data_IF_716663041652
#
_entry.id   IF_716663041652
#
_cell.length_a   1.000
_cell.length_b   1.000
_cell.length_c   1.000
_cell.angle_alpha   90.00
_cell.angle_beta   90.00
_cell.angle_gamma   90.00
#
_symmetry.space_group_name_H-M   'P 1'
#
loop_
_entity.id
_entity.type
_entity.pdbx_description
1 polymer ?
#
# COMPACT_ATOMS: atom_id res chain seq x y z
N UNK A 1 -51.21 -24.54 21.39
CA UNK A 1 -50.06 -24.83 21.84
C UNK A 1 -49.41 -24.70 23.33
N UNK A 2 -48.48 -25.40 23.69
CA UNK A 2 -47.87 -25.11 25.50
C UNK A 2 -46.91 -24.03 25.49
N UNK A 3 -47.04 -23.46 26.26
CA UNK A 3 -46.70 -22.09 26.72
C UNK A 3 -45.51 -22.63 27.66
N UNK A 4 -44.40 -22.76 26.92
CA UNK A 4 -43.03 -23.94 27.57
C UNK A 4 -42.22 -22.27 28.45
N UNK A 5 -42.61 -21.05 28.33
CA UNK A 5 -42.06 -19.94 29.29
C UNK A 5 -43.27 -18.59 29.76
N UNK A 6 -43.12 -18.59 30.56
CA UNK A 6 -44.65 -16.79 31.01
C UNK A 6 -43.55 -16.00 30.96
N UNK A 7 -42.49 -16.03 30.90
CA UNK A 7 -41.29 -14.69 30.52
C UNK A 7 -39.98 -14.89 30.16
N UNK A 8 -39.77 -14.40 29.00
CA UNK A 8 -38.27 -14.46 28.32
C UNK A 8 -37.56 -13.22 28.80
N UNK A 9 -36.37 -13.30 29.13
CA UNK A 9 -35.70 -11.90 29.55
C UNK A 9 -34.27 -12.17 28.99
N UNK A 10 -34.13 -11.20 28.18
CA UNK A 10 -32.69 -11.59 27.50
C UNK A 10 -32.45 -10.15 25.90
N UNK A 11 -31.55 -10.20 25.54
CA UNK A 11 -31.21 -9.31 24.25
C UNK A 11 -32.03 -9.72 22.85
N UNK A 12 -33.35 -9.09 22.78
CA UNK A 12 -34.23 -9.02 21.66
C UNK A 12 -34.58 -7.95 21.25
N UNK A 13 -34.25 -8.67 19.43
CA UNK A 13 -34.86 -7.07 18.80
C UNK A 13 -36.13 -6.96 18.82
N UNK A 14 -36.60 -6.17 19.18
CA UNK A 14 -38.16 -5.52 19.19
C UNK A 14 -38.33 -5.61 17.27
N UNK A 15 -39.05 -6.57 16.57
CA UNK A 15 -39.50 -6.39 15.29
C UNK A 15 -41.10 -6.46 15.29
N UNK A 16 -41.35 -5.91 14.17
CA UNK A 16 -43.12 -5.57 14.04
C UNK A 16 -43.78 -6.95 14.25
N UNK A 17 -43.15 -7.70 13.59
CA UNK A 17 -43.45 -9.23 13.98
C UNK A 17 -43.44 -9.59 15.03
N UNK A 18 -42.88 -9.64 15.97
CA UNK A 18 -42.87 -9.75 17.38
C UNK A 18 -43.91 -8.93 18.32
N UNK A 19 -43.95 -7.42 17.64
CA UNK A 19 -44.27 -6.37 18.52
C UNK A 19 -46.01 -7.10 18.33
N UNK A 20 -46.69 -7.65 17.44
CA UNK A 20 -47.88 -8.36 17.15
C UNK A 20 -48.26 -9.42 17.88
N UNK A 21 -47.02 -10.38 17.88
CA UNK A 21 -47.18 -11.90 18.73
C UNK A 21 -47.09 -11.49 20.73
N UNK A 22 -46.23 -10.53 21.15
CA UNK A 22 -45.69 -10.56 22.21
C UNK A 22 -45.78 -8.94 23.03
N UNK A 23 -46.64 -9.06 23.70
CA UNK A 23 -46.47 -7.75 24.40
C UNK A 23 -45.07 -7.57 25.11
N UNK A 24 -44.05 -6.32 24.72
CA UNK A 24 -43.14 -5.87 25.08
C UNK A 24 -43.53 -4.99 26.16
N UNK A 25 -42.49 -4.68 26.93
CA UNK A 25 -41.92 -3.59 28.14
C UNK A 25 -41.23 -2.47 27.86
N UNK A 26 -41.28 -1.51 28.39
CA UNK A 26 -40.49 -0.52 28.20
C UNK A 26 -38.72 -1.19 27.34
N UNK A 27 -38.30 -0.44 26.63
CA UNK A 27 -37.19 -0.20 25.77
C UNK A 27 -35.89 -0.24 26.65
N UNK A 28 -34.89 -1.39 27.39
CA UNK A 28 -34.12 -0.77 28.25
C UNK A 28 -32.77 -0.78 27.11
N UNK A 29 -32.32 -0.89 25.99
CA UNK A 29 -31.30 -0.61 24.98
C UNK A 29 -31.37 -0.28 23.60
N UNK A 30 -31.33 0.59 23.02
CA UNK A 30 -30.95 0.90 21.68
C UNK A 30 -29.44 0.81 20.99
N UNK A 31 -29.62 -0.25 20.35
CA UNK A 31 -28.36 -0.39 19.73
C UNK A 31 -28.31 0.03 18.01
N UNK A 32 -27.90 0.32 17.10
CA UNK A 32 -27.75 0.68 15.52
C UNK A 32 -27.32 -0.23 15.00
N UNK A 33 -27.40 -0.94 13.67
CA UNK A 33 -26.97 -1.83 13.11
C UNK A 33 -24.90 -1.34 13.04
N UNK A 34 -24.30 -1.42 13.81
CA UNK A 34 -23.27 -1.68 13.22
C UNK A 34 -22.62 -3.16 12.38
N UNK A 35 -21.31 -1.91 11.37
CA UNK A 35 -20.75 -3.19 10.77
C UNK A 35 -19.07 -3.62 11.69
N UNK A 36 -19.08 -5.02 11.75
CA UNK A 36 -17.75 -5.67 12.32
C UNK A 36 -16.76 -6.15 11.26
N UNK A 37 -15.97 -5.05 10.55
CA UNK A 37 -15.26 -6.08 9.55
C UNK A 37 -13.64 -6.13 10.31
N UNK A 38 -12.97 -7.60 10.47
CA UNK A 38 -12.32 -8.35 10.55
C UNK A 38 -11.00 -7.59 9.83
N UNK A 39 -9.94 -7.09 10.03
CA UNK A 39 -8.81 -6.89 9.19
C UNK A 39 -7.48 -7.84 9.42
N UNK A 40 -7.75 -9.09 8.31
CA UNK A 40 -6.83 -9.90 8.66
C UNK A 40 -5.54 -9.17 7.77
N UNK A 41 -5.37 -8.40 7.44
CA UNK A 41 -4.05 -7.19 7.69
C UNK A 41 -4.08 -6.22 7.86
N UNK A 42 -3.44 -5.55 9.60
CA UNK A 42 -3.51 -4.00 10.01
C UNK A 42 -3.22 -3.00 8.59
N UNK A 43 -1.60 -3.44 8.02
CA UNK A 43 -0.84 -2.72 7.13
C UNK A 43 -0.43 -3.84 6.03
N UNK A 44 -0.05 -2.62 4.72
CA UNK A 44 -0.16 -3.43 3.49
C UNK A 44 1.33 -2.76 3.06
N UNK A 45 2.76 -3.57 3.13
CA UNK A 45 3.77 -3.04 2.38
C UNK A 45 3.87 -3.08 1.82
N UNK A 46 3.77 -1.71 0.85
CA UNK A 46 4.21 -1.54 -0.79
C UNK A 46 5.66 -1.54 -1.24
N UNK A 47 5.87 -3.14 -1.36
CA UNK A 47 7.81 -2.83 -2.07
C UNK A 47 7.45 -2.21 -2.95
N UNK A 48 7.07 -2.08 -4.38
CA UNK A 48 6.68 -1.48 -5.08
C UNK A 48 6.95 0.54 -5.09
N UNK A 49 6.12 0.61 -4.18
CA UNK A 49 6.08 1.89 -4.04
C UNK A 49 7.47 2.43 -3.54
N UNK A 50 7.84 1.47 -2.63
CA UNK A 50 9.48 1.82 -2.31
C UNK A 50 10.58 2.40 -3.25
N UNK A 51 10.76 1.97 -4.29
CA UNK A 51 11.30 2.32 -5.12
C UNK A 51 10.73 3.73 -5.91
N UNK A 52 9.80 4.13 -5.46
CA UNK A 52 9.42 5.60 -5.74
C UNK A 52 9.39 6.50 -4.28
N UNK A 53 9.81 6.39 -3.84
CA UNK A 53 10.20 7.43 -2.44
C UNK A 53 10.64 8.21 -3.16
N UNK A 54 11.50 7.94 -4.31
CA UNK A 54 11.55 9.42 -5.08
C UNK A 54 10.53 9.98 -6.48
N UNK A 55 10.14 10.91 -6.68
CA UNK A 55 9.62 10.98 -8.15
C UNK A 55 9.92 10.78 -8.96
N UNK A 56 9.69 10.21 -10.29
CA UNK A 56 10.43 9.88 -10.97
C UNK A 56 11.19 10.56 -11.76
N UNK A 57 10.44 12.12 -11.44
CA UNK A 57 10.98 13.45 -12.10
C UNK A 57 12.55 13.29 -11.14
N UNK A 58 12.91 13.06 -10.82
CA UNK A 58 13.97 12.98 -9.99
C UNK A 58 15.20 12.03 -10.22
N UNK A 59 14.96 10.84 -10.39
CA UNK A 59 15.55 9.47 -11.20
C UNK A 59 15.63 10.31 -12.78
N UNK A 60 14.74 10.55 -13.28
CA UNK A 60 15.38 11.32 -14.73
C UNK A 60 16.22 12.50 -14.82
N UNK A 61 16.16 13.15 -13.65
CA UNK A 61 16.95 14.23 -13.24
C UNK A 61 18.30 13.34 -13.22
N UNK A 62 18.70 12.66 -12.25
CA UNK A 62 20.07 11.86 -11.85
C UNK A 62 20.63 11.34 -13.38
N UNK A 63 19.45 10.43 -13.73
CA UNK A 63 19.72 9.86 -15.25
C UNK A 63 20.47 11.45 -16.26
N UNK A 64 20.05 12.29 -16.37
CA UNK A 64 20.10 12.89 -17.23
C UNK A 64 21.50 13.76 -16.96
N UNK A 65 21.60 14.03 -15.51
CA UNK A 65 22.85 14.70 -15.13
C UNK A 65 24.25 13.97 -15.46
N UNK A 66 23.89 12.65 -15.20
CA UNK A 66 25.01 11.43 -15.25
C UNK A 66 25.26 11.20 -16.66
N UNK A 67 24.51 11.23 -17.67
CA UNK A 67 24.63 11.27 -19.50
C UNK A 67 24.97 12.84 -19.31
N UNK A 68 24.81 13.89 -18.95
CA UNK A 68 25.66 15.21 -19.62
C UNK A 68 26.97 14.96 -18.60
N UNK A 69 27.46 14.92 -17.88
CA UNK A 69 28.34 14.75 -17.26
C UNK A 69 29.43 13.70 -17.75
N UNK A 70 28.79 12.83 -17.63
CA UNK A 70 29.61 11.58 -18.65
C UNK A 70 30.43 12.56 -19.71
N UNK A 71 29.40 13.18 -20.51
CA UNK A 71 29.38 13.82 -22.44
C UNK A 71 30.17 14.81 -21.69
N UNK A 72 30.67 15.64 -20.80
CA UNK A 72 31.48 16.87 -21.00
C UNK A 72 32.73 16.00 -20.04
N UNK A 73 32.91 14.56 -19.15
CA UNK A 73 33.92 14.38 -19.31
C UNK A 73 34.86 14.06 -20.21
N UNK A 74 34.31 13.52 -20.83
CA UNK A 74 34.84 12.36 -22.33
C UNK A 74 35.23 13.84 -22.88
N UNK A 75 35.22 15.17 -23.29
CA UNK A 75 35.32 16.16 -24.17
C UNK A 75 36.84 16.74 -23.29
N UNK A 76 36.71 16.30 -21.98
CA UNK A 76 37.78 17.05 -21.17
C UNK A 76 38.72 16.22 -21.11
N UNK A 77 38.77 14.48 -21.59
CA UNK A 77 39.84 13.79 -21.62
C UNK A 77 40.60 14.36 -23.61
N UNK A 78 41.41 14.61 -23.51
CA UNK A 78 41.85 15.28 -24.50
C UNK A 78 42.48 14.40 -25.55
N UNK A 79 41.76 13.70 -26.65
CA UNK A 79 42.20 12.85 -27.36
C UNK A 79 44.01 12.71 -27.65
N UNK A 80 45.10 12.16 -27.95
CA UNK A 80 46.13 11.89 -28.13
C UNK A 80 46.25 12.05 -29.88
N UNK A 81 45.17 12.09 -30.33
CA UNK A 81 45.17 11.76 -32.43
C UNK A 81 44.29 12.17 -32.22
N UNK A 82 43.74 12.67 -33.82
CA UNK A 82 42.28 13.33 -34.41
C UNK A 82 41.86 11.91 -35.33
N UNK A 83 42.80 11.04 -35.85
CA UNK A 83 42.43 10.26 -36.70
C UNK A 83 41.46 8.89 -36.24
N UNK A 84 41.65 8.52 -34.75
CA UNK A 84 41.34 6.99 -34.30
C UNK A 84 39.75 7.44 -33.39
N UNK A 85 39.80 8.51 -33.60
CA UNK A 85 38.78 9.15 -32.74
C UNK A 85 37.29 8.77 -32.65
N UNK A 86 36.79 8.64 -33.84
CA UNK A 86 35.22 7.99 -33.71
C UNK A 86 34.78 6.57 -33.10
N UNK A 87 35.70 5.87 -33.18
CA UNK A 87 35.46 3.87 -33.16
C UNK A 87 36.08 3.99 -31.40
N UNK A 88 37.07 5.47 -30.99
CA UNK A 88 37.18 4.86 -29.79
C UNK A 88 36.17 5.85 -28.88
N UNK A 89 35.55 6.84 -28.75
CA UNK A 89 34.42 7.42 -28.59
C UNK A 89 33.34 6.92 -27.86
N UNK A 90 33.01 6.00 -27.97
CA UNK A 90 31.60 4.80 -27.31
C UNK A 90 32.62 4.24 -26.34
N UNK A 91 33.40 3.48 -26.67
CA UNK A 91 34.18 2.72 -25.76
C UNK A 91 34.88 3.42 -24.96
N UNK A 92 35.47 4.83 -24.77
CA UNK A 92 35.66 5.90 -23.89
C UNK A 92 34.77 6.64 -22.96
N UNK A 93 33.57 6.55 -23.60
CA UNK A 93 32.31 6.86 -22.88
C UNK A 93 31.88 6.21 -22.36
N UNK A 94 31.44 4.75 -23.12
CA UNK A 94 31.05 3.81 -21.47
C UNK A 94 32.26 3.80 -20.90
N UNK A 95 33.38 3.85 -20.55
CA UNK A 95 34.10 3.32 -19.45
C UNK A 95 33.98 4.83 -18.48
N UNK A 96 34.14 6.13 -18.94
CA UNK A 96 33.96 7.20 -18.30
C UNK A 96 32.41 7.05 -17.82
N UNK A 97 31.39 7.32 -18.04
CA UNK A 97 29.82 6.71 -17.93
C UNK A 97 29.91 5.59 -16.64
N UNK A 98 30.18 4.74 -16.76
CA UNK A 98 30.48 3.10 -16.10
C UNK A 98 31.46 3.99 -14.62
N UNK A 99 32.33 4.88 -14.58
CA UNK A 99 32.35 5.34 -13.15
C UNK A 99 32.22 6.20 -12.89
N UNK A 100 31.08 7.55 -13.65
CA UNK A 100 30.26 8.45 -12.84
C UNK A 100 29.50 7.48 -11.92
N UNK A 101 28.58 5.86 -12.99
CA UNK A 101 27.50 5.68 -12.31
C UNK A 101 27.61 4.47 -10.85
N UNK A 102 29.26 3.87 -11.35
CA UNK A 102 30.04 3.49 -9.77
C UNK A 102 29.85 4.13 -8.60
N UNK A 103 30.54 5.51 -8.82
CA UNK A 103 30.46 6.80 -7.77
C UNK A 103 29.15 6.92 -7.39
N UNK A 104 28.11 7.08 -8.54
CA UNK A 104 26.78 7.15 -7.68
C UNK A 104 26.29 6.03 -6.73
N UNK A 105 26.64 4.79 -7.34
CA UNK A 105 26.47 3.48 -6.48
C UNK A 105 27.47 3.53 -5.38
N UNK A 106 28.26 4.46 -5.13
CA UNK A 106 29.61 4.24 -3.88
C UNK A 106 30.11 3.01 -3.97
N UNK A 107 30.28 2.63 -5.07
CA UNK A 107 31.10 1.40 -5.47
C UNK A 107 32.68 2.07 -6.17
N UNK A 108 33.77 1.00 -5.98
CA UNK A 108 34.88 1.31 -6.57
C UNK A 108 34.49 0.98 -7.90
N UNK A 109 34.77 1.70 -9.42
CA UNK A 109 35.07 1.40 -10.73
C UNK A 109 36.30 0.18 -10.97
N UNK A 110 35.71 -0.39 -11.87
CA UNK A 110 37.06 -1.68 -12.43
C UNK A 110 37.60 -0.97 -13.46
N UNK A 111 37.48 0.20 -13.99
CA UNK A 111 38.44 1.16 -14.63
C UNK A 111 39.67 2.53 -13.89
N UNK A 112 40.96 1.65 -14.03
CA UNK A 112 41.63 1.92 -13.16
C UNK A 112 42.05 3.15 -13.49
N UNK A 113 42.22 3.74 -14.55
CA UNK A 113 42.95 4.35 -15.65
C UNK A 113 42.31 5.02 -16.35
N UNK A 114 41.58 6.52 -16.37
CA UNK A 114 40.79 7.01 -17.75
C UNK A 114 41.98 8.40 -17.52
N UNK A 115 43.06 9.24 -18.55
CA UNK A 115 43.57 9.79 -18.93
C UNK A 115 42.96 10.88 -18.76
N UNK A 116 42.45 11.81 -17.27
CA UNK A 116 42.06 12.75 -17.62
C UNK A 116 42.73 13.98 -16.84
N UNK A 117 42.80 14.88 -17.28
CA UNK A 117 43.37 16.50 -16.61
C UNK A 117 42.86 17.16 -15.50
N UNK A 118 43.59 17.75 -14.31
CA UNK A 118 43.11 18.03 -13.69
C UNK A 118 41.31 18.82 -13.48
N UNK A 119 41.01 19.15 -13.95
CA UNK A 119 39.11 19.52 -14.83
C UNK A 119 38.77 18.05 -14.44
N UNK A 120 39.15 16.75 -14.89
CA UNK A 120 38.15 15.53 -15.11
C UNK A 120 38.28 15.58 -13.42
N UNK A 121 39.74 14.91 -12.92
CA UNK A 121 39.40 14.96 -11.17
C UNK A 121 38.15 15.77 -10.00
N UNK A 122 38.22 17.09 -10.81
CA UNK A 122 37.45 18.00 -10.08
C UNK A 122 35.89 17.97 -10.29
N UNK A 123 35.53 17.36 -11.24
CA UNK A 123 34.52 17.57 -11.61
C UNK A 123 34.25 15.50 -11.25
N UNK A 124 34.98 15.25 -11.14
CA UNK A 124 34.62 13.63 -10.18
C UNK A 124 34.57 13.84 -8.84
N UNK A 125 35.28 14.57 -7.99
CA UNK A 125 35.58 14.65 -6.98
C UNK A 125 34.05 15.26 -6.86
N UNK A 126 33.62 16.89 -7.27
CA UNK A 126 32.42 17.32 -7.27
C UNK A 126 31.11 16.05 -7.30
N UNK A 127 31.23 15.27 -8.14
CA UNK A 127 29.93 14.30 -8.43
C UNK A 127 30.07 12.97 -7.27
N UNK A 128 31.22 12.83 -6.75
CA UNK A 128 30.94 11.91 -5.53
C UNK A 128 30.50 12.42 -4.47
N UNK A 129 31.31 13.97 -4.35
CA UNK A 129 30.13 14.32 -3.29
C UNK A 129 28.40 14.67 -3.02
N UNK A 130 28.13 15.16 -4.50
CA UNK A 130 26.54 14.84 -4.57
C UNK A 130 26.07 13.64 -4.95
N UNK A 131 27.04 12.77 -4.89
CA UNK A 131 26.20 11.04 -4.90
C UNK A 131 26.24 10.54 -3.31
N UNK A 132 27.30 11.30 -2.70
CA UNK A 132 26.59 11.03 -1.05
C UNK A 132 25.89 11.58 -0.69
N UNK A 133 25.56 12.60 -1.15
CA UNK A 133 24.24 13.28 -0.54
C UNK A 133 23.13 12.97 -0.79
N UNK A 134 22.92 12.70 -2.02
CA UNK A 134 22.12 11.89 -2.91
C UNK A 134 21.45 10.68 -2.08
N UNK A 135 22.52 9.79 -2.17
CA UNK A 135 22.61 8.19 -0.97
C UNK A 135 22.52 8.52 -0.18
N UNK A 136 22.49 9.21 0.64
CA UNK A 136 22.12 9.43 2.01
C UNK A 136 20.84 10.23 2.38
N UNK A 137 19.99 11.28 1.60
CA UNK A 137 18.98 11.91 1.30
C UNK A 137 17.95 10.31 1.36
N UNK A 138 18.31 9.93 0.32
CA UNK A 138 17.45 8.30 -0.35
C UNK A 138 17.51 7.27 0.99
N UNK A 139 18.27 7.51 1.42
CA UNK A 139 18.76 6.28 2.91
C UNK A 139 17.50 6.89 3.66
N UNK A 140 17.35 8.40 4.13
CA UNK A 140 16.90 9.04 4.89
C UNK A 140 15.30 8.91 4.74
N UNK A 141 14.95 9.47 2.96
CA UNK A 141 13.58 9.53 2.66
C UNK A 141 12.64 7.88 3.28
N UNK A 142 13.91 6.73 2.50
CA UNK A 142 13.19 5.47 2.65
C UNK A 142 13.12 4.50 3.79
N UNK A 143 14.18 4.80 4.79
CA UNK A 143 13.81 5.08 6.34
C UNK A 143 12.66 5.85 7.01
N UNK A 144 12.41 6.77 6.32
CA UNK A 144 10.71 7.52 6.74
C UNK A 144 9.90 6.81 6.46
N UNK A 145 9.88 6.81 5.13
CA UNK A 145 8.56 5.96 4.44
C UNK A 145 8.51 3.84 5.03
N UNK A 146 9.32 3.61 5.64
CA UNK A 146 9.56 2.49 6.27
C UNK A 146 9.08 2.40 7.93
N UNK A 147 9.05 3.24 8.40
CA UNK A 147 8.25 3.67 9.80
C UNK A 147 6.97 4.16 9.49
N UNK A 148 6.29 4.76 8.05
CA UNK A 148 4.96 5.04 8.17
C UNK A 148 4.10 3.54 7.25
N UNK A 149 3.99 3.21 8.54
CA UNK A 149 2.40 1.71 7.71
C UNK A 149 1.16 2.98 7.39
N UNK A 150 1.09 3.02 6.22
CA UNK A 150 -0.06 2.84 5.50
C UNK A 150 -0.83 2.54 5.94
N UNK A 151 -2.13 2.94 6.60
CA UNK A 151 -3.74 1.95 7.61
C UNK A 151 -4.23 1.19 6.51
N UNK A 152 -4.49 0.07 6.10
CA UNK A 152 -5.25 -0.59 5.59
C UNK A 152 -6.87 0.29 5.01
N UNK A 153 -7.32 -0.09 3.68
CA UNK A 153 -8.34 0.72 3.95
C UNK A 153 -9.68 0.13 4.49
N UNK A 154 -10.16 1.15 5.46
CA UNK A 154 -11.57 0.75 6.19
C UNK A 154 -12.79 1.34 5.94
N UNK A 155 -13.40 0.26 5.67
CA UNK A 155 -14.85 0.57 5.62
C UNK A 155 -15.51 1.03 6.86
N UNK A 156 -15.85 2.58 6.35
CA UNK A 156 -16.65 3.40 7.34
C UNK A 156 -18.24 3.53 7.24
N UNK A 157 -18.57 3.31 5.55
CA UNK A 157 -19.94 3.74 5.21
C UNK A 157 -20.35 1.95 4.58
N UNK A 158 -21.54 2.05 4.65
CA UNK A 158 -22.39 0.78 3.85
C UNK A 158 -22.34 1.09 2.36
N UNK A 159 -22.07 2.18 1.72
CA UNK A 159 -21.87 2.36 0.12
C UNK A 159 -19.84 1.82 0.26
N UNK A 160 -18.88 1.94 1.26
CA UNK A 160 -17.93 1.64 0.96
C UNK A 160 -17.80 -0.25 0.39
N UNK A 161 -18.96 -1.07 1.16
CA UNK A 161 -19.48 -2.48 1.01
C UNK A 161 -19.50 -2.48 -0.02
N UNK A 162 -20.39 -1.74 -0.57
CA UNK A 162 -21.31 -1.91 -1.92
C UNK A 162 -20.54 -2.03 -3.12
N UNK A 163 -19.49 -1.14 -2.88
CA UNK A 163 -18.48 -0.87 -3.95
C UNK A 163 -17.33 -1.77 -4.59
N UNK A 164 -17.07 -3.00 -3.28
CA UNK A 164 -15.91 -3.59 -3.15
C UNK A 164 -16.54 -4.94 -3.63
N UNK A 165 -17.17 -5.55 -4.96
CA UNK A 165 -17.47 -6.57 -5.38
C UNK A 165 -16.98 -7.96 -4.43
N UNK A 166 -15.56 -8.01 -3.99
CA UNK A 166 -14.85 -9.09 -3.24
C UNK A 166 -15.22 -8.86 -1.95
N UNK A 167 -16.11 -8.01 -0.85
CA UNK A 167 -16.86 -8.20 0.32
C UNK A 167 -17.74 -8.83 0.52
N UNK A 168 -17.53 -10.45 0.95
CA UNK A 168 -18.03 -10.85 1.69
C UNK A 168 -19.43 -10.58 3.05
N UNK A 169 -20.55 -10.13 2.34
CA UNK A 169 -21.09 -9.88 4.08
C UNK A 169 -21.95 -11.19 4.63
N UNK A 170 -21.64 -11.25 5.91
CA UNK A 170 -21.98 -12.43 6.86
C UNK A 170 -23.01 -11.38 8.00
N UNK A 171 -24.15 -12.30 7.26
CA UNK A 171 -25.52 -12.38 8.38
C UNK A 171 -25.36 -12.90 9.53
N UNK A 172 -25.54 -12.87 10.64
CA UNK A 172 -25.92 -13.97 11.92
C UNK A 172 -27.85 -14.56 11.68
N UNK A 173 -27.63 -15.91 11.33
CA UNK A 173 -28.73 -16.49 11.28
C UNK A 173 -29.75 -16.15 12.33
N UNK A 174 -31.03 -16.14 12.26
CA UNK A 174 -31.83 -15.69 13.60
C UNK A 174 -31.93 -14.13 14.03
N UNK A 175 -30.73 -13.56 13.86
CA UNK A 175 -30.73 -12.22 14.05
C UNK A 175 -32.07 -11.48 13.17
N UNK A 176 -33.00 -10.63 14.27
CA UNK A 176 -34.16 -10.03 13.61
C UNK A 176 -33.99 -8.63 12.53
N UNK A 177 -32.38 -8.60 12.36
CA UNK A 177 -31.92 -7.58 11.24
C UNK A 177 -32.18 -8.40 9.58
N UNK A 178 -32.11 -9.99 9.50
CA UNK A 178 -32.01 -10.84 8.42
C UNK A 178 -33.79 -10.41 7.86
N UNK A 179 -34.43 -10.06 8.77
CA UNK A 179 -35.89 -9.82 8.63
C UNK A 179 -36.06 -8.61 7.58
N UNK A 180 -35.46 -7.63 8.18
CA UNK A 180 -35.15 -5.66 7.96
C UNK A 180 -34.57 -6.32 6.47
N UNK A 181 -33.18 -6.79 6.13
CA UNK A 181 -32.61 -6.84 5.04
C UNK A 181 -33.71 -7.91 4.01
N UNK A 182 -34.62 -8.68 3.99
CA UNK A 182 -35.18 -9.30 3.71
C UNK A 182 -36.59 -8.28 3.21
N UNK A 183 -37.07 -7.46 3.84
CA UNK A 183 -38.66 -6.98 3.77
C UNK A 183 -38.32 -5.24 2.67
N UNK A 184 -36.86 -4.79 2.84
CA UNK A 184 -36.45 -3.55 2.59
C UNK A 184 -36.24 -3.86 0.49
N UNK A 185 -37.12 -3.28 -0.18
CA UNK A 185 -37.41 -3.34 -1.28
C UNK A 185 -35.69 -3.21 -2.28
N UNK A 186 -35.29 -4.09 -2.62
CA UNK A 186 -34.48 -4.95 -3.70
C UNK A 186 -34.19 -3.81 -4.39
N UNK A 187 -33.19 -2.61 -4.12
CA UNK A 187 -32.96 -1.81 -5.41
C UNK A 187 -31.63 -2.95 -6.41
N UNK A 188 -32.27 -2.83 -7.59
CA UNK A 188 -31.55 -4.47 -8.03
C UNK A 188 -30.41 -4.53 -8.40
N UNK A 189 -29.14 -4.29 -7.52
CA UNK A 189 -27.79 -4.35 -7.82
C UNK A 189 -27.25 -4.90 -6.98
N UNK A 190 -27.76 -5.54 -5.40
CA UNK A 190 -27.52 -6.27 -4.50
C UNK A 190 -27.19 -7.25 -4.99
N UNK A 191 -26.30 -7.77 -5.25
CA UNK A 191 -25.94 -9.85 -5.26
C UNK A 191 -25.91 -10.30 -4.17
N UNK A 192 -25.97 -11.85 -4.34
CA UNK A 192 -26.52 -12.66 -3.01
C UNK A 192 -25.61 -12.33 -1.62
N UNK A 193 -26.72 -12.41 -0.72
CA UNK A 193 -26.39 -12.40 0.61
C UNK A 193 -26.50 -13.60 1.33
N UNK A 194 -25.20 -14.49 1.82
CA UNK A 194 -24.70 -15.75 2.12
C UNK A 194 -25.22 -15.57 3.63
N UNK A 195 -26.46 -16.25 4.11
CA UNK A 195 -26.67 -16.73 5.36
C UNK A 195 -25.98 -17.89 6.26
N UNK A 196 -25.35 -17.47 7.25
CA UNK A 196 -24.52 -18.40 7.58
C UNK A 196 -25.54 -18.80 8.95
N UNK A 197 -25.99 -20.17 9.43
CA UNK A 197 -26.20 -20.77 10.64
C UNK A 197 -24.75 -21.18 11.34
N UNK A 198 -25.31 -20.45 12.19
CA UNK A 198 -23.96 -20.31 13.87
C UNK A 198 -25.34 -20.56 14.14
N UNK A 199 -24.63 -22.36 14.99
CA UNK A 199 -25.59 -22.99 16.23
C UNK A 199 -24.77 -22.50 17.22
N UNK A 200 -25.73 -21.98 18.17
CA UNK A 200 -25.41 -21.21 19.32
C UNK A 200 -25.30 -23.03 20.23
N UNK A 201 -23.78 -23.01 20.78
CA UNK A 201 -23.21 -23.98 21.53
C UNK A 201 -23.91 -23.42 22.80
N UNK A 202 -25.01 -23.75 22.74
CA UNK A 202 -25.37 -23.30 24.55
C UNK A 202 -25.30 -24.89 25.41
N UNK A 203 -24.56 -25.13 25.97
CA UNK A 203 -24.62 -26.46 26.79
C UNK A 203 -25.29 -26.17 28.17
N UNK A 204 -26.85 -26.71 27.95
CA UNK A 204 -27.46 -26.29 29.57
C UNK A 204 -27.28 -27.70 30.21
N UNK A 205 -25.90 -27.13 30.98
CA UNK A 205 -25.40 -27.67 32.51
C UNK A 205 -26.75 -27.91 33.44
N UNK A 206 -27.23 -29.11 33.45
CA UNK A 206 -28.49 -29.33 34.36
C UNK A 206 -27.57 -29.71 35.88
N UNK A 207 -27.96 -28.92 36.47
CA UNK A 207 -28.04 -29.59 37.90
C UNK A 207 -28.85 -29.38 38.35
#
# INVERSE_FOLDING_TARGET
MAQESELAVGPFLITTAIAEDFKYGSVFLVDNLRFMAGLQRPFFSAVFSRVSTFDIELWVLVGLSLLLLSYLSVKLVRPSGVRRFKASFLRTYGDVFFIYFAGTMQKHSPVEHVGGGPAFHGLHCLWLVCGFFAMNFFTASMRADLLVKIEAPRIRTTADVLRDPSTRILLFGGAGFTELFLVTPRHSDIREIHTVRVTPCISVSRE
#
